data_IF_317820092279
#
_entry.id   IF_317820092279
#
_cell.length_a   1.000
_cell.length_b   1.000
_cell.length_c   1.000
_cell.angle_alpha   90.00
_cell.angle_beta   90.00
_cell.angle_gamma   90.00
#
_symmetry.space_group_name_H-M   'P 1'
#
loop_
_entity.id
_entity.type
_entity.pdbx_description
1 polymer ?
#
# COMPACT_ATOMS: atom_id res chain seq x y z
N UNK A 1 24.69 -13.46 39.53
CA UNK A 1 24.98 -11.79 38.56
C UNK A 1 26.24 -11.63 38.01
N UNK A 2 26.24 -12.55 36.74
CA UNK A 2 27.63 -12.10 36.92
C UNK A 2 28.53 -10.91 35.90
N UNK A 3 29.55 -10.69 36.42
CA UNK A 3 29.93 -9.37 36.53
C UNK A 3 30.32 -8.92 34.91
N UNK A 4 30.56 -9.96 34.44
CA UNK A 4 30.23 -9.76 32.43
C UNK A 4 29.37 -9.36 32.30
N UNK A 5 28.19 -9.29 32.63
CA UNK A 5 27.15 -8.67 32.16
C UNK A 5 26.61 -6.89 32.19
N UNK A 6 27.59 -6.51 33.34
CA UNK A 6 27.80 -4.76 33.06
C UNK A 6 29.17 -4.62 32.52
N UNK A 7 29.52 -5.40 31.73
CA UNK A 7 30.93 -5.07 30.83
C UNK A 7 30.80 -4.51 29.84
N UNK A 8 29.55 -5.45 28.89
CA UNK A 8 29.60 -4.75 27.53
C UNK A 8 28.16 -4.21 27.18
N UNK A 9 28.16 -3.94 28.48
CA UNK A 9 26.76 -2.50 28.08
C UNK A 9 27.27 -1.08 28.37
N UNK A 10 28.31 -0.80 28.73
CA UNK A 10 28.68 0.53 28.97
C UNK A 10 29.37 1.18 28.20
N UNK A 11 30.82 0.19 27.70
CA UNK A 11 31.77 1.07 26.95
C UNK A 11 32.54 0.34 25.61
N UNK A 12 31.04 0.38 24.53
CA UNK A 12 31.26 0.73 23.44
C UNK A 12 30.85 1.82 22.66
N UNK A 13 31.18 3.05 22.80
CA UNK A 13 30.78 3.80 21.94
C UNK A 13 31.33 3.63 20.43
N UNK A 14 31.05 3.03 19.44
CA UNK A 14 30.82 2.78 18.23
C UNK A 14 30.79 4.05 16.98
N UNK A 15 31.73 5.18 17.16
CA UNK A 15 31.18 6.42 16.90
C UNK A 15 31.37 5.60 14.85
N UNK A 16 30.22 6.17 14.53
CA UNK A 16 30.19 6.15 13.26
C UNK A 16 30.50 6.64 11.92
N UNK A 17 31.47 7.23 12.66
CA UNK A 17 32.33 7.80 11.18
C UNK A 17 33.85 6.56 10.75
N UNK A 18 34.27 5.34 11.53
CA UNK A 18 34.87 4.75 11.04
C UNK A 18 34.95 3.53 10.66
N UNK A 19 33.34 3.04 10.24
CA UNK A 19 33.23 1.77 10.37
C UNK A 19 33.81 1.25 9.02
N UNK A 20 35.05 0.88 8.62
CA UNK A 20 35.48 0.17 7.61
C UNK A 20 35.85 -1.16 7.75
N UNK A 21 35.28 -2.31 7.41
CA UNK A 21 35.41 -4.01 8.03
C UNK A 21 36.34 -4.45 7.83
N UNK A 22 37.99 -3.67 7.34
CA UNK A 22 39.31 -4.15 8.21
C UNK A 22 39.52 -3.60 9.30
N UNK A 23 39.13 -2.13 9.80
CA UNK A 23 38.86 -1.44 10.80
C UNK A 23 38.17 -2.80 12.01
N UNK A 24 37.20 -2.64 11.68
CA UNK A 24 36.07 -3.23 12.33
C UNK A 24 36.69 -5.00 13.06
N UNK A 25 37.13 -5.73 11.93
CA UNK A 25 38.08 -7.09 12.20
C UNK A 25 39.15 -6.73 13.25
N UNK A 26 40.04 -6.03 13.13
CA UNK A 26 41.37 -5.37 14.42
C UNK A 26 40.69 -5.19 15.40
N UNK A 27 39.32 -3.85 15.65
CA UNK A 27 39.21 -3.73 16.58
C UNK A 27 38.31 -4.48 17.61
N UNK A 28 37.36 -5.52 16.87
CA UNK A 28 37.14 -6.87 17.40
C UNK A 28 38.21 -8.33 18.12
N UNK A 29 39.35 -8.17 17.08
CA UNK A 29 40.35 -8.90 17.30
C UNK A 29 41.06 -8.31 18.92
N UNK A 30 41.11 -7.24 18.80
CA UNK A 30 41.73 -6.21 19.46
C UNK A 30 40.73 -6.67 21.18
N UNK A 31 39.46 -6.58 20.91
CA UNK A 31 38.66 -6.34 21.75
C UNK A 31 38.98 -7.58 22.50
N UNK A 32 38.43 -8.72 21.34
CA UNK A 32 38.72 -10.37 22.49
C UNK A 32 39.88 -10.88 23.20
N UNK A 33 40.94 -10.45 22.97
CA UNK A 33 42.77 -10.30 23.06
C UNK A 33 42.48 -9.51 24.91
N UNK A 34 41.77 -8.23 24.66
CA UNK A 34 41.81 -7.35 26.00
C UNK A 34 40.95 -7.76 26.61
N UNK A 35 39.87 -8.34 26.57
CA UNK A 35 38.70 -8.87 27.17
C UNK A 35 39.07 -10.42 27.81
N UNK A 36 39.91 -11.14 27.20
CA UNK A 36 40.26 -12.55 27.08
C UNK A 36 39.15 -14.10 26.89
N UNK A 37 38.07 -13.18 26.13
CA UNK A 37 37.22 -13.98 25.79
C UNK A 37 37.64 -15.35 25.14
N UNK A 38 37.47 -16.23 25.65
CA UNK A 38 37.54 -17.58 25.11
C UNK A 38 36.59 -17.85 23.89
N UNK A 39 36.88 -18.53 22.72
CA UNK A 39 35.77 -18.87 21.65
C UNK A 39 34.61 -20.10 21.83
N UNK A 40 34.87 -20.33 23.25
CA UNK A 40 33.37 -21.03 23.62
C UNK A 40 32.55 -20.03 24.61
N UNK A 41 32.87 -19.06 25.33
CA UNK A 41 32.50 -18.16 25.71
C UNK A 41 31.49 -16.92 24.57
N UNK A 42 32.16 -16.95 23.72
CA UNK A 42 31.98 -16.45 22.56
C UNK A 42 30.63 -16.91 21.42
N UNK A 43 30.71 -18.52 21.66
CA UNK A 43 29.85 -18.88 21.11
C UNK A 43 28.61 -19.34 21.48
N UNK A 44 29.35 -19.63 23.17
CA UNK A 44 27.96 -19.17 24.28
C UNK A 44 26.88 -18.37 24.39
N UNK A 45 27.70 -17.22 24.05
CA UNK A 45 26.87 -15.52 24.23
C UNK A 45 25.78 -15.52 22.47
N UNK A 46 26.64 -16.16 21.33
CA UNK A 46 26.35 -16.49 20.46
C UNK A 46 24.92 -16.75 20.49
N UNK A 47 24.59 -17.59 21.06
CA UNK A 47 23.26 -19.06 20.68
C UNK A 47 22.98 -17.96 22.06
N UNK A 48 23.04 -17.00 22.72
CA UNK A 48 22.13 -16.70 23.70
C UNK A 48 21.75 -15.23 23.85
N UNK A 49 22.52 -14.46 22.11
CA UNK A 49 21.58 -13.29 22.02
C UNK A 49 21.07 -13.23 20.11
N UNK A 50 21.64 -14.17 19.69
CA UNK A 50 21.02 -14.16 18.28
C UNK A 50 19.72 -14.96 18.03
N UNK A 51 18.95 -14.44 16.76
CA UNK A 51 18.07 -15.88 16.55
C UNK A 51 18.33 -16.90 15.89
N UNK A 52 17.85 -17.82 15.81
CA UNK A 52 18.19 -19.22 15.16
C UNK A 52 17.98 -18.95 13.81
N UNK A 53 19.06 -19.53 12.45
CA UNK A 53 18.86 -19.06 11.35
C UNK A 53 17.63 -20.07 11.06
N UNK A 54 17.26 -21.06 11.61
CA UNK A 54 15.86 -21.43 11.18
C UNK A 54 14.53 -20.30 11.06
N UNK A 55 14.46 -19.88 12.06
CA UNK A 55 13.76 -18.71 12.23
C UNK A 55 14.07 -16.99 11.15
N UNK A 56 15.20 -17.49 10.79
CA UNK A 56 15.54 -15.83 9.92
C UNK A 56 15.23 -16.12 8.77
N UNK A 57 15.28 -17.03 8.06
CA UNK A 57 15.13 -17.88 6.79
C UNK A 57 13.98 -16.96 5.80
N UNK A 58 13.28 -17.30 6.53
CA UNK A 58 11.74 -16.44 5.57
C UNK A 58 12.00 -15.31 5.16
N UNK A 59 12.75 -14.24 6.06
CA UNK A 59 13.03 -13.05 5.62
C UNK A 59 13.69 -12.96 4.40
N UNK A 60 12.90 -12.39 3.24
CA UNK A 60 13.48 -12.05 2.11
C UNK A 60 14.48 -10.78 1.67
N UNK A 61 14.70 -10.44 0.92
CA UNK A 61 15.55 -9.33 0.06
C UNK A 61 14.08 -8.25 -0.23
N UNK A 62 13.06 -8.61 -0.50
CA UNK A 62 12.05 -8.03 -0.66
C UNK A 62 11.70 -6.71 -0.01
N UNK A 63 12.08 -5.52 -0.99
CA UNK A 63 11.80 -4.32 -0.32
C UNK A 63 10.79 -3.83 0.73
N UNK A 64 9.51 -4.31 0.55
CA UNK A 64 8.30 -4.68 1.04
C UNK A 64 8.28 -4.95 2.42
N UNK A 65 8.68 -6.69 2.35
CA UNK A 65 8.44 -7.37 3.47
C UNK A 65 9.50 -6.89 4.44
N UNK A 66 10.74 -6.48 4.22
CA UNK A 66 11.48 -5.44 4.89
C UNK A 66 11.17 -4.81 5.16
N UNK A 67 10.37 -3.24 4.92
CA UNK A 67 9.67 -2.40 5.35
C UNK A 67 8.83 -2.54 6.12
N UNK A 68 7.70 -3.65 5.84
CA UNK A 68 6.62 -3.83 6.76
C UNK A 68 7.03 -4.82 8.13
N UNK A 69 8.90 -5.42 7.79
CA UNK A 69 9.00 -5.72 9.50
C UNK A 69 9.38 -4.61 9.96
N UNK A 70 10.28 -4.03 9.22
CA UNK A 70 10.57 -2.30 10.37
C UNK A 70 9.70 -1.63 10.86
N UNK A 71 8.28 -1.48 10.09
CA UNK A 71 7.44 -0.78 10.86
C UNK A 71 6.65 -1.44 11.94
N UNK A 72 6.58 -2.69 12.12
CA UNK A 72 6.75 -3.79 13.27
C UNK A 72 7.13 -3.76 14.18
N UNK A 73 8.64 -3.67 14.15
CA UNK A 73 9.50 -3.64 14.81
C UNK A 73 9.20 -2.40 15.74
N UNK A 74 9.15 -1.17 14.86
CA UNK A 74 9.10 0.16 15.67
C UNK A 74 8.11 0.39 16.16
N UNK A 75 7.04 -0.10 16.15
CA UNK A 75 5.98 -0.70 17.28
C UNK A 75 5.47 -1.48 18.03
N UNK A 76 6.45 -2.30 17.96
CA UNK A 76 6.46 -3.26 19.14
C UNK A 76 7.16 -2.89 20.06
N UNK A 77 6.88 -2.31 21.68
CA UNK A 77 7.45 -1.54 22.44
C UNK A 77 8.10 -3.12 23.36
N UNK A 78 8.10 -4.11 23.03
CA UNK A 78 8.25 -5.25 23.61
C UNK A 78 10.22 -5.45 23.11
N UNK A 79 10.66 -4.90 21.55
CA UNK A 79 11.76 -5.10 21.42
C UNK A 79 12.08 -3.54 21.00
N UNK A 80 12.91 -3.43 21.91
CA UNK A 80 13.56 -1.94 21.73
C UNK A 80 15.00 -2.69 20.37
N UNK A 81 14.83 -2.04 19.28
CA UNK A 81 16.09 -2.35 18.25
C UNK A 81 16.70 -1.00 18.41
N UNK A 82 18.15 -1.04 18.47
CA UNK A 82 18.78 -0.12 18.70
C UNK A 82 19.57 0.18 17.24
N UNK A 83 19.51 1.81 16.94
CA UNK A 83 19.56 2.33 15.97
C UNK A 83 21.10 2.32 15.32
N UNK A 84 21.03 0.94 14.81
CA UNK A 84 22.17 0.79 13.66
C UNK A 84 22.24 1.31 12.18
N UNK A 85 23.35 1.75 12.09
CA UNK A 85 24.46 2.24 10.57
C UNK A 85 25.07 1.76 9.80
N UNK A 86 25.06 0.84 9.04
CA UNK A 86 26.24 0.37 8.41
C UNK A 86 26.21 0.62 6.34
N UNK A 87 27.28 1.09 5.98
CA UNK A 87 26.98 0.65 4.78
C UNK A 87 27.35 -0.18 4.17
N UNK A 88 28.12 -1.08 4.69
CA UNK A 88 28.62 -2.57 4.52
C UNK A 88 27.35 -3.62 5.06
N UNK A 89 26.42 -3.28 5.40
CA UNK A 89 25.32 -4.52 5.62
C UNK A 89 24.20 -4.13 4.24
N UNK A 90 24.09 -4.66 4.08
CA UNK A 90 22.16 -4.71 3.01
C UNK A 90 21.05 -4.92 3.84
N UNK A 91 20.19 -4.24 3.30
CA UNK A 91 18.55 -3.70 4.57
C UNK A 91 18.39 -4.86 4.94
N UNK A 92 18.36 -6.08 4.12
CA UNK A 92 17.69 -7.58 4.88
C UNK A 92 18.67 -7.58 6.55
N UNK A 93 19.94 -7.49 6.18
CA UNK A 93 20.98 -7.83 7.01
C UNK A 93 21.15 -7.23 7.61
N UNK A 94 21.16 -5.69 8.25
CA UNK A 94 20.71 -5.03 8.98
C UNK A 94 19.62 -4.94 9.17
N UNK A 95 18.11 -5.53 8.67
CA UNK A 95 17.15 -5.86 9.67
C UNK A 95 17.38 -6.74 11.21
N UNK A 96 18.41 -7.89 10.19
CA UNK A 96 18.35 -8.87 11.21
C UNK A 96 19.25 -8.43 12.53
N UNK A 97 19.93 -7.93 12.17
CA UNK A 97 21.65 -7.10 12.85
C UNK A 97 20.72 -6.47 14.06
N UNK A 98 19.58 -5.74 14.27
CA UNK A 98 18.60 -4.65 14.57
C UNK A 98 18.03 -5.72 15.55
N UNK A 99 17.25 -7.26 15.18
CA UNK A 99 17.10 -7.84 15.62
C UNK A 99 17.84 -8.44 16.91
N UNK A 100 19.01 -8.94 16.30
CA UNK A 100 20.09 -9.72 17.12
C UNK A 100 20.58 -8.92 18.22
N UNK A 101 20.64 -7.54 17.78
CA UNK A 101 21.06 -6.63 19.00
C UNK A 101 20.21 -6.06 19.58
N UNK A 102 18.61 -6.35 19.70
CA UNK A 102 17.79 -5.91 20.81
C UNK A 102 18.29 -6.57 21.90
N UNK A 103 17.74 -5.58 23.21
CA UNK A 103 18.60 -5.84 24.77
C UNK A 103 17.08 -6.90 24.91
N UNK A 104 16.64 -7.56 24.19
CA UNK A 104 15.48 -8.39 25.01
C UNK A 104 16.36 -9.97 24.61
N UNK A 105 15.16 -10.48 25.63
CA UNK A 105 16.25 -12.17 25.64
C UNK A 105 15.79 -13.16 24.74
N UNK A 106 16.56 -13.97 24.05
CA UNK A 106 16.14 -14.99 23.16
C UNK A 106 14.83 -15.07 22.61
N UNK A 107 14.26 -15.91 23.96
CA UNK A 107 13.18 -16.56 23.36
C UNK A 107 12.34 -15.10 23.10
N UNK A 108 11.92 -14.04 23.43
CA UNK A 108 11.02 -13.21 22.78
C UNK A 108 11.67 -12.72 21.48
N UNK A 109 13.06 -12.86 21.17
CA UNK A 109 13.50 -12.15 20.16
C UNK A 109 13.17 -13.49 19.07
N UNK A 110 13.29 -14.87 19.11
CA UNK A 110 12.91 -15.65 18.48
C UNK A 110 11.10 -15.80 18.68
N UNK A 111 10.26 -15.51 19.19
CA UNK A 111 8.73 -15.22 19.33
C UNK A 111 8.50 -14.23 18.73
N UNK A 112 9.00 -13.57 18.52
CA UNK A 112 8.78 -12.34 18.09
C UNK A 112 8.93 -12.68 16.27
N UNK A 113 9.74 -13.04 15.56
CA UNK A 113 10.50 -13.27 14.59
C UNK A 113 9.50 -14.60 13.76
N UNK A 114 9.02 -15.49 14.99
CA UNK A 114 7.77 -16.70 14.53
C UNK A 114 6.27 -15.59 13.87
N UNK A 115 6.27 -14.84 15.38
CA UNK A 115 4.62 -13.62 15.08
C UNK A 115 4.46 -12.91 13.85
N UNK A 116 6.24 -12.25 13.04
CA UNK A 116 6.25 -11.53 12.29
C UNK A 116 5.79 -12.85 11.14
N UNK A 117 6.18 -13.80 10.93
CA UNK A 117 6.42 -14.60 10.19
C UNK A 117 5.19 -15.23 9.41
N UNK A 118 4.03 -15.62 10.71
CA UNK A 118 2.65 -15.97 10.81
C UNK A 118 1.80 -14.42 10.32
N UNK A 119 2.14 -13.60 10.51
CA UNK A 119 1.32 -12.13 10.44
C UNK A 119 1.45 -11.67 8.54
N UNK A 120 2.62 -12.23 7.97
CA UNK A 120 3.39 -11.44 6.76
C UNK A 120 1.88 -12.30 5.43
N UNK A 121 2.01 -13.52 6.05
CA UNK A 121 0.54 -14.09 5.12
C UNK A 121 -0.71 -13.23 5.14
N UNK A 122 -1.00 -13.24 6.32
CA UNK A 122 -2.24 -12.32 6.85
C UNK A 122 -2.51 -10.83 6.33
N UNK A 123 -1.25 -10.09 5.99
CA UNK A 123 -0.89 -8.82 5.65
C UNK A 123 -1.12 -9.23 4.43
N UNK A 124 -0.78 -9.89 3.51
CA UNK A 124 -1.09 -10.47 1.69
C UNK A 124 -1.59 -10.53 1.91
N UNK A 125 -3.21 -11.24 2.72
CA UNK A 125 -4.43 -11.37 2.21
C UNK A 125 -5.30 -10.36 2.18
N UNK A 126 -4.85 -9.65 2.78
CA UNK A 126 -5.56 -7.90 3.13
C UNK A 126 -4.77 -7.07 2.40
N UNK A 127 -3.92 -7.23 1.68
CA UNK A 127 -3.88 -6.40 0.26
C UNK A 127 -4.63 -6.41 -0.99
N UNK A 128 -5.42 -7.75 -0.88
CA UNK A 128 -6.30 -8.01 -1.70
C UNK A 128 -7.41 -6.67 -1.73
N UNK A 129 -7.83 -6.00 -0.66
CA UNK A 129 -9.08 -5.03 -0.48
C UNK A 129 -8.20 -4.40 -1.20
N UNK A 130 -6.91 -3.47 -1.80
CA UNK A 130 -6.50 -2.43 -2.23
C UNK A 130 -6.16 -2.81 -3.99
N UNK A 131 -6.51 -4.08 -3.96
CA UNK A 131 -6.29 -4.13 -5.82
C UNK A 131 -6.64 -3.31 -6.87
N UNK A 132 -8.27 -2.43 -6.23
CA UNK A 132 -9.11 -2.12 -7.24
C UNK A 132 -8.32 -0.57 -7.75
N UNK A 133 -7.06 -0.14 -6.89
CA UNK A 133 -6.38 0.90 -7.02
C UNK A 133 -5.68 0.91 -9.07
N UNK A 134 -5.29 -0.75 -8.81
CA UNK A 134 -4.67 -0.63 -10.39
C UNK A 134 -5.62 -0.37 -11.45
N UNK A 135 -7.27 -1.10 -11.54
CA UNK A 135 -7.57 -0.87 -11.73
C UNK A 135 -7.81 0.72 -13.04
N UNK A 136 -7.94 1.86 -12.11
CA UNK A 136 -8.88 2.86 -12.50
C UNK A 136 -7.66 4.41 -12.61
N UNK A 137 -6.34 4.41 -12.38
CA UNK A 137 -5.30 5.66 -12.32
C UNK A 137 -5.46 5.64 -10.46
N UNK A 138 -4.25 5.03 -10.27
CA UNK A 138 -3.49 5.29 -9.14
C UNK A 138 -3.23 6.28 -8.18
N UNK A 139 -2.76 7.62 -8.86
CA UNK A 139 -3.03 8.51 -8.15
C UNK A 139 -3.87 9.48 -7.81
N UNK A 140 -5.20 8.91 -8.47
CA UNK A 140 -6.28 9.47 -7.91
C UNK A 140 -6.84 8.64 -6.77
N UNK A 141 -7.38 7.20 -7.02
CA UNK A 141 -7.60 6.34 -5.44
C UNK A 141 -6.68 6.49 -4.79
N UNK A 142 -5.44 7.35 -4.72
CA UNK A 142 -4.55 6.71 -3.59
C UNK A 142 -4.79 8.69 -2.43
N UNK A 143 -5.01 9.44 -3.27
CA UNK A 143 -5.97 11.07 -2.57
C UNK A 143 -6.76 10.51 -2.09
N UNK A 144 -7.75 10.00 -2.32
CA UNK A 144 -9.32 9.46 -1.49
C UNK A 144 -9.15 8.84 -0.55
N UNK A 145 -7.83 8.07 -0.29
CA UNK A 145 -7.26 7.24 0.83
C UNK A 145 -7.12 8.21 2.08
N UNK A 146 -5.65 8.87 1.48
CA UNK A 146 -5.09 10.11 2.31
C UNK A 146 -6.30 10.99 2.65
N UNK A 147 -7.40 11.33 1.99
CA UNK A 147 -8.36 12.46 2.21
C UNK A 147 -9.20 12.01 3.47
N UNK A 148 -9.62 10.40 3.53
CA UNK A 148 -10.12 9.51 4.33
C UNK A 148 -9.20 9.50 6.05
N UNK A 149 -7.70 9.51 5.63
CA UNK A 149 -6.78 9.11 6.95
C UNK A 149 -6.64 10.56 7.52
N UNK A 150 -6.41 11.63 6.93
CA UNK A 150 -6.14 12.97 7.53
C UNK A 150 -7.72 13.41 8.07
N UNK A 151 -8.79 13.57 7.89
CA UNK A 151 -10.06 13.34 8.73
C UNK A 151 -10.22 12.26 9.73
N UNK A 152 -10.25 11.30 9.75
CA UNK A 152 -10.18 10.13 10.67
C UNK A 152 -9.00 9.78 11.97
N UNK A 153 -7.74 10.08 11.14
CA UNK A 153 -6.27 9.20 11.40
C UNK A 153 -5.70 10.67 11.51
N UNK A 154 -5.85 11.90 11.98
CA UNK A 154 -4.66 12.92 11.71
C UNK A 154 -3.12 12.50 12.42
N UNK A 155 -3.38 12.13 13.39
CA UNK A 155 -1.68 11.70 13.82
C UNK A 155 -0.74 10.65 13.14
N UNK A 156 -1.77 9.71 12.19
CA UNK A 156 -1.14 8.68 10.82
C UNK A 156 -0.11 10.27 10.20
N UNK A 157 0.95 9.20 9.82
CA UNK A 157 2.13 9.98 8.81
C UNK A 157 1.87 9.58 7.53
N UNK A 158 1.28 10.49 6.80
CA UNK A 158 0.95 10.13 5.38
C UNK A 158 2.70 10.72 4.70
N UNK A 159 2.93 9.54 3.49
CA UNK A 159 4.38 9.48 2.66
C UNK A 159 3.84 11.37 2.13
N UNK A 160 5.00 11.77 2.16
CA UNK A 160 5.15 13.09 1.80
C UNK A 160 5.25 13.28 0.16
N UNK A 161 5.45 12.08 -0.87
CA UNK A 161 5.04 11.83 -2.47
C UNK A 161 4.71 11.27 -2.14
N UNK A 162 3.21 11.30 -2.84
CA UNK A 162 2.49 10.28 -3.62
C UNK A 162 3.19 9.11 -4.02
N UNK A 163 2.55 7.78 -3.81
CA UNK A 163 2.73 6.67 -4.43
C UNK A 163 2.48 6.65 -5.92
N UNK A 164 3.32 6.46 -7.24
CA UNK A 164 3.65 5.90 -8.17
C UNK A 164 2.61 4.85 -8.87
N UNK A 165 2.37 3.78 -7.87
CA UNK A 165 2.08 2.65 -7.89
C UNK A 165 1.40 1.76 -6.89
N UNK A 166 0.79 0.68 -7.02
CA UNK A 166 0.31 -0.06 -5.53
C UNK A 166 1.46 -0.58 -5.10
N UNK A 167 2.75 -0.93 -5.33
CA UNK A 167 3.40 -1.23 -4.60
C UNK A 167 4.06 -0.52 -3.49
N UNK A 168 4.00 1.06 -3.92
CA UNK A 168 4.10 2.11 -2.74
C UNK A 168 3.21 2.57 -1.86
N UNK A 169 2.00 2.07 -2.66
CA UNK A 169 0.45 1.98 -2.17
C UNK A 169 0.41 1.25 -0.19
N UNK A 170 0.76 0.34 -1.11
CA UNK A 170 1.02 -1.02 -0.09
C UNK A 170 2.14 -0.99 1.33
N UNK A 171 2.98 -0.04 0.38
CA UNK A 171 4.17 -0.13 1.62
C UNK A 171 3.57 1.08 2.59
N UNK A 172 3.36 2.33 1.98
CA UNK A 172 2.64 3.41 2.95
C UNK A 172 1.69 3.23 3.80
N UNK A 173 0.53 2.04 3.15
CA UNK A 173 -0.39 1.26 4.04
C UNK A 173 -0.23 0.47 5.19
N UNK A 174 1.21 -0.16 5.05
CA UNK A 174 1.60 -0.91 6.21
C UNK A 174 2.38 -0.47 7.59
N UNK A 175 2.47 1.40 6.70
CA UNK A 175 3.13 1.91 7.94
C UNK A 175 1.89 2.59 9.22
N UNK A 176 0.50 2.59 9.04
CA UNK A 176 -1.10 2.78 9.41
C UNK A 176 -0.80 1.90 10.21
N UNK A 177 -1.26 2.79 11.50
CA UNK A 177 -1.38 1.91 12.63
C UNK A 177 -3.57 2.01 13.10
N UNK A 178 -4.09 1.33 11.96
CA UNK A 178 -5.48 1.38 12.12
C UNK A 178 -6.22 -0.35 12.43
N UNK A 179 -7.05 -0.55 12.67
CA UNK A 179 -7.66 -1.60 13.21
C UNK A 179 -8.21 -2.42 11.89
N UNK A 180 -8.38 -3.99 11.86
CA UNK A 180 -9.37 -4.45 10.58
C UNK A 180 -10.60 -3.42 10.48
N UNK A 181 -11.45 -3.21 11.10
CA UNK A 181 -12.88 -2.48 11.23
C UNK A 181 -12.69 -0.94 10.33
N UNK A 182 -11.38 -0.04 10.62
CA UNK A 182 -11.19 0.74 9.97
C UNK A 182 -10.80 0.64 8.50
N UNK A 183 -9.61 0.27 8.62
CA UNK A 183 -8.94 -0.43 7.53
C UNK A 183 -9.98 -0.77 5.83
N UNK A 184 -10.86 -1.70 6.67
CA UNK A 184 -12.11 -2.05 5.46
C UNK A 184 -12.94 -0.78 5.68
N UNK A 185 -13.41 0.46 6.51
CA UNK A 185 -14.67 1.51 6.44
C UNK A 185 -13.81 2.47 5.54
N UNK A 186 -12.02 2.42 5.65
CA UNK A 186 -11.81 3.46 4.98
C UNK A 186 -11.42 3.04 3.19
N UNK A 187 -10.69 1.67 3.13
CA UNK A 187 -10.76 1.73 1.69
C UNK A 187 -12.19 1.62 0.67
N UNK A 188 -13.19 0.91 1.69
CA UNK A 188 -14.84 0.78 0.85
C UNK A 188 -15.43 2.08 0.75
N UNK A 189 -14.93 3.14 1.42
CA UNK A 189 -15.24 4.69 1.47
C UNK A 189 -14.36 5.39 0.34
N UNK A 190 -13.39 5.20 0.37
CA UNK A 190 -12.10 5.97 -0.80
C UNK A 190 -12.28 5.07 -1.85
N UNK A 191 -12.72 3.83 -1.88
CA UNK A 191 -13.44 3.62 -3.43
C UNK A 191 -14.52 3.95 -3.69
N UNK A 192 -15.29 3.89 -3.06
CA UNK A 192 -16.99 4.64 -3.34
C UNK A 192 -17.02 5.94 -3.89
N UNK A 193 -15.92 7.39 -3.63
CA UNK A 193 -15.71 8.39 -3.34
C UNK A 193 -15.23 8.41 -5.09
N UNK A 194 -14.18 7.67 -5.59
CA UNK A 194 -13.43 7.51 -6.14
C UNK A 194 -14.13 6.97 -7.59
N UNK A 195 -14.73 5.66 -7.26
CA UNK A 195 -15.67 5.42 -8.45
C UNK A 195 -17.10 6.63 -8.54
N UNK A 196 -17.15 7.18 -7.61
CA UNK A 196 -18.36 8.84 -8.19
C UNK A 196 -17.27 9.58 -9.08
N UNK A 197 -16.44 10.19 -8.46
CA UNK A 197 -15.34 10.52 -9.33
C UNK A 197 -15.23 10.36 -10.36
N UNK A 198 -14.82 9.25 -10.82
CA UNK A 198 -14.84 8.86 -12.49
C UNK A 198 -15.95 8.64 -12.78
N UNK A 199 -17.34 8.39 -12.37
CA UNK A 199 -18.34 9.05 -13.52
C UNK A 199 -18.69 9.92 -13.35
N UNK A 200 -18.10 11.07 -12.65
CA UNK A 200 -18.76 12.18 -13.00
C UNK A 200 -17.99 13.26 -14.20
N UNK A 201 -16.81 12.52 -14.20
CA UNK A 201 -15.59 12.46 -15.07
C UNK A 201 -16.19 12.37 -16.61
N UNK A 202 -16.69 11.14 -16.60
CA UNK A 202 -17.31 10.44 -17.78
C UNK A 202 -18.65 11.02 -18.35
N UNK A 203 -19.03 11.63 -17.28
CA UNK A 203 -20.85 12.32 -17.43
C UNK A 203 -20.50 13.78 -17.81
N UNK A 204 -19.30 14.14 -17.59
CA UNK A 204 -19.06 16.18 -18.10
C UNK A 204 -19.45 15.88 -19.57
N UNK A 205 -20.24 17.00 -19.83
CA UNK A 205 -20.77 17.22 -21.07
C UNK A 205 -22.08 16.40 -21.22
N UNK A 206 -22.49 15.31 -20.91
CA UNK A 206 -23.62 14.48 -20.93
C UNK A 206 -24.40 15.31 -19.92
N UNK A 207 -25.81 15.21 -20.12
CA UNK A 207 -26.58 15.93 -19.46
C UNK A 207 -27.89 14.65 -19.46
N UNK A 208 -28.63 14.24 -18.60
CA UNK A 208 -29.70 12.93 -18.40
C UNK A 208 -30.82 13.83 -18.77
N UNK A 209 -31.71 13.36 -20.06
CA UNK A 209 -32.84 14.29 -20.45
C UNK A 209 -33.79 12.90 -19.69
N UNK A 210 -34.85 13.47 -18.92
CA UNK A 210 -35.89 12.35 -18.86
C UNK A 210 -37.43 13.01 -20.19
N UNK A 211 -37.52 11.92 -20.61
CA UNK A 211 -38.41 11.85 -21.74
C UNK A 211 -39.73 11.09 -21.52
N UNK A 212 -40.90 11.91 -21.87
CA UNK A 212 -42.16 10.78 -21.79
C UNK A 212 -42.46 10.40 -23.20
N UNK A 213 -42.10 9.43 -23.30
CA UNK A 213 -42.97 8.69 -24.88
C UNK A 213 -43.41 7.56 -24.78
N UNK A 214 -44.59 7.98 -25.82
CA UNK A 214 -45.71 6.91 -26.30
C UNK A 214 -45.06 5.30 -26.12
N UNK A 215 -45.92 4.48 -25.98
CA UNK A 215 -45.67 3.00 -26.06
C UNK A 215 -45.06 2.08 -27.32
N UNK A 216 -45.50 3.01 -28.39
CA UNK A 216 -45.22 2.78 -29.98
C UNK A 216 -43.95 3.56 -30.07
N UNK A 217 -43.54 4.32 -29.81
CA UNK A 217 -42.33 5.28 -29.52
C UNK A 217 -41.02 4.34 -28.96
N UNK A 218 -41.57 3.91 -28.22
CA UNK A 218 -40.48 2.79 -27.36
C UNK A 218 -40.40 1.22 -28.40
N UNK A 219 -41.61 1.47 -28.49
CA UNK A 219 -41.35 -0.30 -29.53
C UNK A 219 -40.53 0.22 -30.65
N UNK A 220 -40.61 1.28 -31.05
CA UNK A 220 -39.79 1.77 -32.65
C UNK A 220 -37.91 1.54 -32.01
N UNK A 221 -38.03 2.36 -31.20
CA UNK A 221 -36.54 2.39 -30.36
C UNK A 221 -35.88 1.36 -30.11
N UNK A 222 -36.95 0.37 -29.25
CA UNK A 222 -36.01 -1.01 -29.32
C UNK A 222 -35.74 -1.84 -30.59
N UNK A 223 -36.77 -1.41 -31.10
CA UNK A 223 -36.28 -2.60 -32.94
C UNK A 223 -34.95 -1.48 -33.30
N UNK A 224 -34.94 -0.70 -33.38
CA UNK A 224 -33.74 0.50 -33.45
C UNK A 224 -32.41 -0.22 -33.21
N UNK A 225 -32.12 0.14 -31.20
CA UNK A 225 -31.10 -0.56 -30.92
C UNK A 225 -31.31 -2.14 -31.39
N UNK A 226 -32.11 -2.93 -31.28
CA UNK A 226 -31.05 -4.15 -31.93
C UNK A 226 -30.99 -4.41 -33.30
N UNK A 227 -31.23 -3.65 -34.05
CA UNK A 227 -30.89 -4.19 -35.42
C UNK A 227 -29.87 -3.46 -36.11
N UNK A 228 -29.34 -2.23 -35.13
CA UNK A 228 -27.75 -1.64 -35.25
C UNK A 228 -26.93 -2.19 -33.84
N UNK A 229 -27.63 -2.46 -32.52
CA UNK A 229 -26.95 -3.52 -32.04
C UNK A 229 -26.10 -2.29 -31.00
N UNK A 230 -26.72 -0.68 -30.69
CA UNK A 230 -26.18 0.87 -30.55
C UNK A 230 -27.63 0.53 -29.18
N UNK A 231 -27.13 1.33 -28.28
CA UNK A 231 -27.76 1.75 -27.10
C UNK A 231 -29.08 2.79 -27.85
N UNK A 232 -29.83 2.81 -26.80
CA UNK A 232 -31.24 3.80 -26.99
C UNK A 232 -30.80 5.12 -27.25
N UNK A 233 -29.88 5.40 -26.21
CA UNK A 233 -29.64 7.15 -26.32
C UNK A 233 -28.20 7.38 -27.27
N UNK A 234 -27.75 6.18 -27.70
CA UNK A 234 -26.82 6.25 -29.03
C UNK A 234 -27.77 6.74 -30.08
N UNK A 235 -28.59 5.76 -30.35
CA UNK A 235 -29.92 6.04 -31.75
C UNK A 235 -30.19 7.15 -31.58
N UNK A 236 -30.82 7.89 -30.06
CA UNK A 236 -31.42 9.14 -30.02
C UNK A 236 -30.03 10.25 -30.65
N UNK A 237 -29.25 9.77 -30.21
CA UNK A 237 -28.13 10.91 -30.34
C UNK A 237 -27.88 10.78 -32.04
N UNK A 238 -27.97 9.82 -32.67
CA UNK A 238 -27.19 9.97 -34.01
C UNK A 238 -28.60 10.66 -34.79
N UNK A 239 -29.96 10.31 -34.77
CA UNK A 239 -30.77 10.50 -35.29
C UNK A 239 -31.17 12.42 -34.92
N UNK A 240 -30.69 12.75 -33.71
CA UNK A 240 -30.76 14.01 -33.55
C UNK A 240 -29.50 14.80 -34.56
N UNK A 241 -28.78 14.39 -34.55
CA UNK A 241 -27.51 14.66 -35.51
C UNK A 241 -27.68 14.82 -36.43
N UNK A 242 -28.64 14.03 -37.18
CA UNK A 242 -28.64 14.02 -38.91
C UNK A 242 -29.51 14.99 -39.02
N UNK A 243 -30.86 15.11 -37.93
CA UNK A 243 -31.45 16.16 -38.24
C UNK A 243 -31.40 17.55 -38.17
N UNK A 244 -30.41 17.47 -37.13
CA UNK A 244 -29.92 19.28 -37.06
C UNK A 244 -28.99 19.58 -38.52
N UNK A 245 -28.18 18.39 -38.90
CA UNK A 245 -27.28 18.57 -39.92
C UNK A 245 -28.26 18.58 -41.56
N UNK A 246 -29.16 17.86 -41.80
CA UNK A 246 -30.07 17.56 -42.49
C UNK A 246 -31.42 18.43 -42.67
N UNK A 247 -31.65 18.86 -41.95
CA UNK A 247 -33.24 19.63 -41.52
C UNK A 247 -34.20 19.31 -42.72
N UNK A 248 -34.36 17.98 -42.69
CA UNK A 248 -35.33 17.35 -43.57
C UNK A 248 -36.50 16.62 -43.05
N UNK A 249 -36.07 16.17 -41.97
CA UNK A 249 -37.33 15.02 -41.57
C UNK A 249 -38.22 15.53 -40.61
N UNK A 250 -37.67 16.66 -39.63
CA UNK A 250 -38.58 17.51 -38.50
C UNK A 250 -39.37 18.68 -39.83
N UNK A 251 -38.75 19.02 -40.00
CA UNK A 251 -39.42 20.45 -41.53
C UNK A 251 -40.48 19.87 -41.86
N UNK A 252 -40.38 18.52 -43.32
CA UNK A 252 -41.62 17.95 -43.78
C UNK A 252 -42.89 17.65 -42.70
N UNK A 253 -42.55 16.94 -41.58
CA UNK A 253 -43.58 16.49 -40.75
C UNK A 253 -44.13 17.55 -40.15
N UNK A 254 -43.59 18.98 -39.58
CA UNK A 254 -44.03 20.11 -39.28
C UNK A 254 -45.02 21.24 -40.38
N UNK A 255 -44.39 20.65 -41.32
CA UNK A 255 -45.17 21.23 -42.79
C UNK A 255 -46.74 20.12 -42.26
N UNK A 256 -46.37 19.16 -42.83
CA UNK A 256 -47.92 18.22 -42.64
C UNK A 256 -49.19 18.30 -41.48
N UNK A 257 -47.88 18.82 -40.31
CA UNK A 257 -48.79 18.56 -39.11
C UNK A 257 -49.36 20.53 -38.86
N UNK A 258 -49.02 21.33 -39.74
CA UNK A 258 -49.59 22.87 -39.54
C UNK A 258 -50.44 22.89 -41.02
N UNK A 259 -50.61 22.36 -41.72
CA UNK A 259 -51.30 22.11 -43.03
C UNK A 259 -51.26 22.49 -43.69
N UNK A 260 -50.11 23.62 -43.95
CA UNK A 260 -49.33 23.81 -44.87
C UNK A 260 -49.13 22.87 -46.42
N UNK A 261 -50.23 23.34 -47.20
CA UNK A 261 -50.16 22.73 -48.45
C UNK A 261 -49.73 23.43 -50.04
N UNK A 262 -49.31 23.08 -50.39
CA UNK A 262 -48.24 23.42 -51.52
C UNK A 262 -48.78 24.85 -51.85
#
# INVERSE_FOLDING_TARGET
MSPVRTALRGKVLYRSEALNPRTMSEQMAESIRHFRLSPEEIAVDQNRQMVSEEHITWISNCKRQLAWIQHRLTRDKHIRTPDIYSSALTERELLIAKIDCSGSAPRDKESCVIDLKQAWPEQMQLDKQLSWIQETNESGAWQHLCEWMRKHQPEQKLPEVAPKDLQEVLIASDAWSWSDVERKYCISTARRLWRQTLRRKKAKGKKQYNFILSDKAIKRLDKLSKDHELSRARILEILLLMEDEKDLYLKEQIRVLRGIEH
#
